data_IF_436672792495
#
_entry.id   IF_436672792495
#
_cell.length_a   1.000
_cell.length_b   1.000
_cell.length_c   1.000
_cell.angle_alpha   90.00
_cell.angle_beta   90.00
_cell.angle_gamma   90.00
#
_symmetry.space_group_name_H-M   'P 1'
#
loop_
_entity.id
_entity.type
_entity.pdbx_description
1 polymer ?
#
# COMPACT_ATOMS: atom_id res chain seq x y z
N UNK A 1 -7.78 -15.54 -16.97
CA UNK A 1 -7.55 -14.22 -16.86
C UNK A 1 -6.23 -14.24 -15.89
N UNK A 2 -5.19 -14.13 -16.41
CA UNK A 2 -3.88 -14.28 -15.36
C UNK A 2 -3.50 -12.49 -14.61
N UNK A 3 -3.93 -12.66 -13.21
CA UNK A 3 -3.94 -11.39 -12.27
C UNK A 3 -2.66 -10.62 -12.74
N UNK A 4 -2.60 -9.17 -12.58
CA UNK A 4 -1.10 -8.18 -12.64
C UNK A 4 -1.72 -7.52 -11.69
N UNK A 5 -0.70 -6.98 -10.82
CA UNK A 5 -0.60 -5.46 -9.96
C UNK A 5 -0.37 -4.56 -11.25
N UNK A 6 -1.03 -3.20 -10.69
CA UNK A 6 -1.02 -1.93 -11.27
C UNK A 6 0.34 -1.74 -11.11
N UNK A 7 0.80 -0.74 -12.24
CA UNK A 7 1.91 -0.37 -12.23
C UNK A 7 2.75 0.76 -10.74
N UNK A 8 1.88 1.24 -10.51
CA UNK A 8 1.82 2.00 -9.41
C UNK A 8 2.24 1.01 -7.87
N UNK A 9 1.59 -0.23 -7.99
CA UNK A 9 1.65 -0.78 -6.68
C UNK A 9 3.07 -1.59 -7.11
N UNK A 10 3.86 -2.17 -8.15
CA UNK A 10 4.77 -2.70 -8.45
C UNK A 10 6.10 -1.55 -8.08
N UNK A 11 5.42 -0.09 -8.16
CA UNK A 11 6.65 0.82 -8.79
C UNK A 11 7.10 1.15 -6.52
N UNK A 12 5.44 0.98 -5.64
CA UNK A 12 5.81 0.98 -4.04
C UNK A 12 6.69 0.05 -3.80
N UNK A 13 6.17 -1.28 -4.50
CA UNK A 13 7.08 -2.61 -3.66
C UNK A 13 8.44 -2.48 -3.88
N UNK A 14 8.64 -2.08 -5.27
CA UNK A 14 9.55 -2.25 -5.87
C UNK A 14 11.06 -0.81 -4.75
N UNK A 15 10.28 0.36 -5.07
CA UNK A 15 11.29 1.47 -3.78
C UNK A 15 11.32 1.24 -2.77
N UNK A 16 10.46 0.15 -1.58
CA UNK A 16 10.22 -0.10 -0.55
C UNK A 16 11.72 -1.50 -0.46
N UNK A 17 11.53 -2.23 -1.23
CA UNK A 17 12.63 -3.54 -1.80
C UNK A 17 14.20 -2.65 -1.61
N UNK A 18 13.76 -1.62 -2.38
CA UNK A 18 15.30 -0.96 -2.55
C UNK A 18 16.21 -0.07 -1.58
N UNK A 19 14.66 0.27 -0.89
CA UNK A 19 15.45 1.45 0.70
C UNK A 19 15.71 0.63 1.73
N UNK A 20 14.97 -0.64 1.92
CA UNK A 20 15.08 -1.10 3.13
C UNK A 20 15.42 -2.86 2.70
N UNK A 21 16.53 -3.12 1.95
CA UNK A 21 16.86 -4.73 1.51
C UNK A 21 16.65 -5.73 2.37
N UNK A 22 16.76 -5.30 3.83
CA UNK A 22 16.91 -6.17 4.88
C UNK A 22 15.47 -6.59 5.74
N UNK A 23 14.44 -5.34 4.88
CA UNK A 23 13.20 -6.22 5.33
C UNK A 23 12.47 -7.40 5.46
N UNK A 24 12.12 -7.51 6.24
CA UNK A 24 11.09 -8.52 6.44
C UNK A 24 9.70 -8.74 5.30
N UNK A 25 9.49 -9.64 4.57
CA UNK A 25 8.52 -10.01 3.90
C UNK A 25 7.24 -11.06 3.89
N UNK A 26 7.74 -11.53 5.03
CA UNK A 26 6.63 -12.83 5.48
C UNK A 26 5.05 -12.14 5.52
N UNK A 27 4.97 -10.81 5.40
CA UNK A 27 3.71 -10.35 5.31
C UNK A 27 3.02 -9.33 4.02
N UNK A 28 4.23 -9.49 3.49
CA UNK A 28 3.71 -8.60 1.95
C UNK A 28 2.88 -9.65 1.12
N UNK A 29 1.97 -8.81 0.26
CA UNK A 29 1.36 -9.75 -0.42
C UNK A 29 0.37 -8.55 -1.89
N UNK A 30 0.01 -8.82 -2.51
CA UNK A 30 -1.10 -7.97 -3.59
C UNK A 30 -1.74 -9.02 -4.43
N UNK A 31 -1.98 -10.24 -4.37
CA UNK A 31 -3.23 -10.87 -5.01
C UNK A 31 -3.76 -11.78 -3.89
N UNK A 32 -5.42 -11.36 -3.66
CA UNK A 32 -6.21 -12.09 -2.67
C UNK A 32 -6.52 -13.67 -2.96
N UNK A 33 -5.97 -14.38 -1.72
CA UNK A 33 -6.51 -15.72 -1.33
C UNK A 33 -8.29 -15.66 -2.04
N UNK A 34 -8.34 -17.06 -2.07
CA UNK A 34 -9.50 -17.57 -2.25
C UNK A 34 -10.71 -17.27 -1.38
N UNK A 35 -10.43 -16.89 -0.28
CA UNK A 35 -11.08 -16.45 1.12
C UNK A 35 -11.49 -14.82 0.59
N UNK A 36 -10.59 -14.52 0.05
CA UNK A 36 -10.39 -12.91 -0.02
C UNK A 36 -11.28 -12.88 -1.18
N UNK A 37 -11.36 -13.93 -2.40
CA UNK A 37 -12.25 -13.64 -3.45
C UNK A 37 -13.41 -13.72 -3.52
N UNK A 38 -14.06 -14.17 -1.96
CA UNK A 38 -15.63 -13.86 -1.43
C UNK A 38 -15.89 -12.61 -1.48
N UNK A 39 -14.95 -11.59 -1.10
CA UNK A 39 -15.66 -10.07 -0.51
C UNK A 39 -15.27 -9.19 -1.56
N UNK A 40 -15.45 -8.22 -1.33
CA UNK A 40 -15.19 -6.37 -2.54
C UNK A 40 -13.75 -6.22 -1.76
N UNK A 41 -12.71 -6.69 -2.67
CA UNK A 41 -11.33 -5.99 -1.82
C UNK A 41 -10.61 -5.69 -2.85
N UNK A 42 -9.65 -4.76 -2.86
CA UNK A 42 -8.84 -4.49 -4.00
C UNK A 42 -7.39 -5.35 -4.29
N UNK A 43 -7.30 -6.10 -3.64
CA UNK A 43 -6.89 -7.12 -3.55
C UNK A 43 -6.84 -8.17 -4.53
N UNK A 44 -8.45 -8.01 -4.97
CA UNK A 44 -9.17 -8.84 -6.18
C UNK A 44 -8.68 -8.46 -7.10
N UNK A 45 -8.43 -9.08 -8.00
CA UNK A 45 -8.85 -8.79 -9.46
C UNK A 45 -9.90 -8.36 -9.90
N UNK A 46 -10.04 -7.11 -10.81
CA UNK A 46 -11.12 -6.55 -11.45
C UNK A 46 -11.21 -7.43 -12.47
N UNK A 47 -12.11 -7.23 -13.61
CA UNK A 47 -12.52 -7.87 -15.05
C UNK A 47 -11.41 -7.72 -15.56
N UNK A 48 -10.55 -6.91 -15.84
CA UNK A 48 -9.34 -6.50 -16.37
C UNK A 48 -7.82 -7.37 -15.94
N UNK A 49 -8.38 -8.40 -14.82
CA UNK A 49 -7.20 -8.72 -14.23
C UNK A 49 -6.26 -7.78 -13.10
N UNK A 50 -6.13 -6.63 -13.41
CA UNK A 50 -6.18 -5.61 -12.51
C UNK A 50 -5.73 -5.65 -11.00
N UNK A 51 -5.18 -5.92 -10.11
CA UNK A 51 -5.18 -5.92 -8.81
C UNK A 51 -4.41 -4.48 -8.41
N UNK A 52 -5.05 -3.24 -7.36
CA UNK A 52 -4.95 -2.75 -6.72
C UNK A 52 -4.75 -2.32 -5.85
N UNK A 53 -3.65 -3.22 -5.14
CA UNK A 53 -3.76 -3.16 -3.56
C UNK A 53 -2.07 -4.31 -3.53
N UNK A 54 -1.39 -3.73 -2.57
CA UNK A 54 -0.14 -4.39 -1.63
C UNK A 54 -0.41 -4.20 -0.34
N UNK A 55 0.00 -4.78 0.04
CA UNK A 55 0.51 -5.25 1.66
C UNK A 55 2.30 -5.37 1.80
N UNK A 56 2.64 -4.53 2.40
CA UNK A 56 4.74 -4.34 2.79
C UNK A 56 4.07 -4.32 4.16
N UNK A 57 5.42 -5.35 4.59
CA UNK A 57 5.07 -6.21 6.06
C UNK A 57 5.60 -4.67 6.66
N UNK A 58 5.54 -4.63 8.09
CA UNK A 58 5.90 -3.68 9.17
C UNK A 58 7.11 -3.77 9.14
N UNK A 59 8.42 -4.50 9.03
CA UNK A 59 9.62 -4.83 9.51
C UNK A 59 10.44 -4.63 8.88
N UNK A 60 10.36 -3.11 8.83
CA UNK A 60 11.23 -2.26 7.12
C UNK A 60 12.78 -2.55 7.73
N UNK A 61 13.32 -2.41 9.14
CA UNK A 61 14.66 -2.49 9.07
C UNK A 61 15.04 -3.77 10.43
N UNK A 62 16.01 -3.71 11.07
CA UNK A 62 16.06 -4.78 12.12
C UNK A 62 14.95 -4.06 13.53
N UNK A 63 14.58 -2.45 13.60
CA UNK A 63 14.14 -2.12 14.90
C UNK A 63 12.54 -2.23 13.85
N UNK A 64 11.44 -2.40 15.26
CA UNK A 64 10.33 -2.43 14.43
C UNK A 64 10.16 -1.18 14.94
N UNK A 65 9.02 -0.57 13.78
CA UNK A 65 8.09 0.72 14.47
C UNK A 65 8.33 1.82 12.53
N UNK A 66 9.31 1.67 11.93
CA UNK A 66 9.84 2.06 10.67
C UNK A 66 8.74 2.57 9.74
N UNK A 67 7.75 1.27 9.72
CA UNK A 67 6.56 1.51 9.14
C UNK A 67 5.58 2.49 9.34
N UNK A 68 4.94 2.82 10.66
CA UNK A 68 4.46 4.20 11.21
C UNK A 68 4.98 5.62 10.36
N UNK A 69 5.60 5.66 10.13
CA UNK A 69 6.47 6.94 9.64
C UNK A 69 6.43 6.61 7.92
N UNK A 70 6.78 5.25 7.22
CA UNK A 70 6.67 5.48 6.16
C UNK A 70 5.09 5.53 5.42
N UNK A 71 4.04 5.04 6.40
CA UNK A 71 2.81 4.92 6.26
C UNK A 71 1.93 6.43 6.14
N UNK A 72 2.94 6.99 7.01
CA UNK A 72 2.69 8.62 6.99
C UNK A 72 2.83 9.07 6.00
N UNK A 73 4.18 9.08 5.67
CA UNK A 73 4.47 9.57 4.06
C UNK A 73 4.12 9.25 2.95
N UNK A 74 3.24 7.45 3.13
CA UNK A 74 2.29 7.60 1.87
C UNK A 74 1.05 7.74 2.37
N UNK A 75 0.28 8.25 3.13
CA UNK A 75 -0.95 9.16 2.90
C UNK A 75 -1.07 10.53 2.81
N UNK A 76 0.50 11.33 2.99
CA UNK A 76 0.72 12.67 2.73
C UNK A 76 1.20 12.79 1.09
N UNK A 77 1.67 12.24 0.70
CA UNK A 77 2.02 11.86 -0.84
C UNK A 77 0.85 12.01 -1.60
N UNK A 78 -0.15 10.35 -1.05
CA UNK A 78 -1.31 10.68 -1.71
C UNK A 78 -2.33 11.68 -1.62
N UNK A 79 -2.20 12.99 -0.73
CA UNK A 79 -2.50 14.60 -1.12
C UNK A 79 -2.73 15.05 -1.95
N UNK A 80 -1.49 14.93 -3.03
CA UNK A 80 -1.28 15.15 -4.09
C UNK A 80 -1.28 13.97 -5.45
N UNK A 81 -0.91 13.00 -5.14
CA UNK A 81 -0.94 11.94 -5.69
C UNK A 81 -2.11 10.65 -5.58
N UNK A 82 -2.75 10.94 -7.21
CA UNK A 82 -4.19 10.76 -7.14
C UNK A 82 -3.71 9.34 -7.47
N UNK A 83 -2.93 8.37 -7.83
CA UNK A 83 -2.95 6.85 -7.97
C UNK A 83 -2.82 6.44 -6.27
N UNK A 84 -2.70 7.43 -5.49
CA UNK A 84 -3.26 6.22 -3.97
C UNK A 84 -4.52 6.45 -3.58
N UNK A 85 -5.20 5.35 -3.35
CA UNK A 85 -7.13 5.29 -2.61
C UNK A 85 -6.68 5.92 -1.60
N UNK A 86 -6.22 4.85 -0.48
CA UNK A 86 -6.18 4.86 0.76
C UNK A 86 -5.16 3.82 1.24
N UNK A 87 -4.56 4.64 2.58
CA UNK A 87 -3.52 3.80 3.23
C UNK A 87 -4.28 2.90 4.74
N UNK A 88 -3.66 1.40 5.04
CA UNK A 88 -4.80 1.32 6.18
C UNK A 88 -3.11 0.74 7.07
N UNK A 89 -2.93 1.11 8.52
CA UNK A 89 -1.78 0.71 9.32
C UNK A 89 -2.17 0.61 10.69
N UNK A 90 -1.92 -0.01 11.36
CA UNK A 90 -1.94 0.19 13.34
C UNK A 90 -3.61 0.43 13.63
N UNK A 91 -4.47 -0.25 12.57
CA UNK A 91 -6.03 -0.20 12.91
C UNK A 91 -6.55 1.26 13.22
N UNK A 92 -5.77 1.93 11.92
CA UNK A 92 -6.50 3.52 11.49
C UNK A 92 -6.19 3.61 9.95
N UNK A 93 -7.57 4.31 9.02
CA UNK A 93 -7.43 4.22 7.73
C UNK A 93 -6.98 5.75 7.29
N UNK A 94 -6.33 5.80 6.26
CA UNK A 94 -6.26 7.23 5.80
C UNK A 94 -6.78 7.56 4.15
N UNK A 95 -7.70 8.26 3.64
CA UNK A 95 -8.37 8.22 2.30
C UNK A 95 -8.90 9.60 2.02
N UNK A 96 -8.96 9.86 0.79
CA UNK A 96 -9.88 11.34 0.60
C UNK A 96 -11.15 11.37 1.36
N UNK A 97 -11.87 11.07 2.16
CA UNK A 97 -12.65 10.84 2.97
C UNK A 97 -12.40 11.87 3.44
N UNK A 98 -10.94 11.92 4.49
CA UNK A 98 -11.09 13.23 5.36
C UNK A 98 -10.11 13.74 5.00
N UNK A 99 -9.58 14.17 3.63
CA UNK A 99 -8.28 14.39 3.15
C UNK A 99 -6.86 14.30 3.91
N UNK A 100 -7.10 12.74 3.99
CA UNK A 100 -5.77 11.65 3.88
C UNK A 100 -5.07 12.09 5.78
N UNK A 101 -6.39 12.55 6.80
CA UNK A 101 -6.38 12.45 8.00
C UNK A 101 -6.54 11.03 8.22
N UNK A 102 -5.66 10.56 9.57
CA UNK A 102 -5.84 9.26 9.89
C UNK A 102 -7.34 9.50 11.23
N UNK A 103 -7.97 7.85 10.53
CA UNK A 103 -9.26 7.50 11.68
C UNK A 103 -8.94 6.37 11.82
N UNK A 104 -10.02 6.01 13.13
CA UNK A 104 -10.16 4.34 13.16
C UNK A 104 -10.44 3.48 12.24
N UNK A 105 -10.21 2.81 11.93
CA UNK A 105 -10.23 1.66 11.05
C UNK A 105 -10.75 0.09 11.64
N UNK A 106 -12.27 0.01 10.80
CA UNK A 106 -13.45 -0.90 11.48
C UNK A 106 -13.00 -2.22 11.31
N UNK A 107 -12.39 -2.26 10.21
CA UNK A 107 -12.31 -3.86 9.88
C UNK A 107 -11.31 -4.59 10.73
N UNK A 108 -11.56 -6.27 10.46
CA UNK A 108 -11.01 -7.12 11.44
C UNK A 108 -9.92 -7.31 11.36
N UNK A 109 -9.54 -7.63 10.25
CA UNK A 109 -8.11 -7.34 10.04
C UNK A 109 -7.13 -5.95 10.68
N UNK A 110 -6.86 -5.67 11.87
CA UNK A 110 -5.86 -4.63 12.32
C UNK A 110 -5.04 -3.99 11.65
N UNK A 111 -3.67 -5.00 10.38
CA UNK A 111 -2.84 -4.03 10.08
C UNK A 111 -1.50 -3.87 10.46
N UNK A 112 -1.54 -4.62 11.75
CA UNK A 112 -0.83 -4.48 12.56
C UNK A 112 0.83 -5.44 12.35
N UNK A 113 0.85 -6.41 11.03
CA UNK A 113 1.70 -6.60 10.54
C UNK A 113 2.37 -6.31 8.84
N UNK A 114 1.54 -5.35 8.66
CA UNK A 114 1.79 -4.71 7.41
C UNK A 114 1.10 -3.39 7.53
N UNK A 115 1.66 -2.59 6.23
CA UNK A 115 0.88 -1.44 6.13
C UNK A 115 0.34 -2.04 4.66
N UNK A 116 -0.81 -1.71 4.30
CA UNK A 116 -1.88 -2.06 3.24
C UNK A 116 -2.16 -0.39 2.54
N UNK A 117 -1.56 -0.60 1.27
CA UNK A 117 -1.91 0.18 0.28
C UNK A 117 -2.69 0.02 -0.81
N UNK A 118 -3.76 1.04 -0.98
CA UNK A 118 -4.31 0.48 -2.09
C UNK A 118 -4.58 1.98 -3.32
N UNK A 119 -4.37 1.48 -4.62
CA UNK A 119 -4.79 2.45 -5.46
C UNK A 119 -6.11 2.69 -6.48
N UNK A 120 -5.79 3.67 -7.02
CA UNK A 120 -6.66 3.85 -7.58
C UNK A 120 -6.52 3.35 -9.54
N UNK A 121 -7.62 3.70 -10.54
CA UNK A 121 -7.26 3.70 -11.82
C UNK A 121 -5.77 4.09 -12.41
N UNK A 122 -5.74 5.33 -12.24
CA UNK A 122 -5.00 6.05 -12.08
C UNK A 122 -3.33 5.65 -12.49
N UNK A 123 -2.94 4.63 -11.11
CA UNK A 123 -2.39 3.95 -10.59
C UNK A 123 -2.05 3.08 -11.65
N UNK A 124 -2.55 2.42 -12.70
CA UNK A 124 -2.95 0.95 -13.64
C UNK A 124 -1.46 0.85 -14.47
N UNK A 125 -1.33 2.13 -14.91
CA UNK A 125 -0.65 2.20 -16.08
C UNK A 125 0.65 2.79 -15.46
N UNK A 126 0.57 3.89 -14.58
CA UNK A 126 1.28 4.68 -14.18
C UNK A 126 2.22 4.77 -12.54
N UNK A 127 3.48 3.75 -13.34
CA UNK A 127 5.00 3.20 -12.81
C UNK A 127 5.44 4.47 -12.30
N UNK A 128 5.55 6.11 -12.24
CA UNK A 128 6.22 6.86 -11.76
C UNK A 128 6.72 6.63 -10.61
N UNK A 129 7.87 7.08 -9.88
CA UNK A 129 8.44 7.26 -8.62
C UNK A 129 7.10 8.35 -7.54
N UNK A 130 7.47 7.65 -6.63
CA UNK A 130 6.48 8.50 -5.75
C UNK A 130 7.67 9.48 -4.54
N UNK A 131 6.93 10.83 -4.62
CA UNK A 131 7.68 11.53 -3.80
C UNK A 131 7.62 11.80 -2.31
N UNK A 132 8.51 10.25 -1.66
CA UNK A 132 7.98 10.12 -0.40
C UNK A 132 9.96 9.70 -0.18
N UNK A 133 10.02 10.74 1.03
CA UNK A 133 11.01 11.01 1.80
C UNK A 133 12.20 9.75 1.89
N UNK A 134 10.96 8.74 2.66
CA UNK A 134 11.55 7.36 2.98
C UNK A 134 11.54 6.37 1.75
N UNK A 135 11.36 6.43 0.58
CA UNK A 135 11.67 5.83 -0.81
C UNK A 135 12.76 6.52 -1.37
N UNK A 136 13.20 7.90 -1.06
CA UNK A 136 14.69 8.69 -1.99
C UNK A 136 13.38 9.76 -2.39
N UNK A 137 12.33 9.67 -1.98
CA UNK A 137 11.46 11.43 -2.29
C UNK A 137 12.42 12.59 -1.72
N UNK A 138 12.33 13.88 -2.10
CA UNK A 138 12.17 15.06 -1.96
C UNK A 138 11.44 15.73 -0.34
N UNK A 139 12.55 16.19 0.46
CA UNK A 139 12.19 16.36 1.47
C UNK A 139 11.87 18.06 1.48
#
# INVERSE_FOLDING_TARGET
MKPWLCAAGVELRDAVTTWYPDRRTTSDGWLGDARHAARKSDHNPDSTGCVRAIDIDSRLDSSEGLSVYLADQIRICAKTDKRISYVIHNGMIASRILNFKWRKYSGFNKHTKHIHVSFTKAGDKDGRAFDIPLLGGKI
#
